data_IF_121051416679
#
_entry.id   IF_121051416679
#
_cell.length_a   1.000
_cell.length_b   1.000
_cell.length_c   1.000
_cell.angle_alpha   90.00
_cell.angle_beta   90.00
_cell.angle_gamma   90.00
#
_symmetry.space_group_name_H-M   'P 1'
#
loop_
_entity.id
_entity.type
_entity.pdbx_description
1 polymer ?
#
# COMPACT_ATOMS: atom_id res chain seq x y z
N UNK A 1 -32.80 -84.51 38.21
CA UNK A 1 -33.37 -83.35 37.82
C UNK A 1 -31.88 -82.32 37.97
N UNK A 2 -32.10 -81.55 36.23
CA UNK A 2 -30.99 -80.42 36.07
C UNK A 2 -31.86 -79.24 36.40
N UNK A 3 -31.24 -78.21 36.66
CA UNK A 3 -31.81 -76.64 37.08
C UNK A 3 -30.20 -76.20 35.60
N UNK A 4 -31.85 -75.79 34.59
CA UNK A 4 -31.03 -75.11 33.59
C UNK A 4 -30.48 -73.52 33.71
N UNK A 5 -29.48 -72.88 33.63
CA UNK A 5 -29.34 -71.57 33.65
C UNK A 5 -29.53 -70.36 32.25
N UNK A 6 -30.22 -69.27 32.46
CA UNK A 6 -30.20 -68.90 30.93
C UNK A 6 -28.76 -68.14 30.99
N UNK A 7 -28.54 -67.70 29.95
CA UNK A 7 -27.57 -67.04 29.43
C UNK A 7 -27.67 -65.80 28.92
N UNK A 8 -27.44 -64.51 29.75
CA UNK A 8 -27.57 -63.26 29.15
C UNK A 8 -26.68 -62.62 28.27
N UNK A 9 -27.20 -62.73 26.78
CA UNK A 9 -26.22 -62.03 26.02
C UNK A 9 -26.32 -60.19 25.63
N UNK A 10 -25.48 -60.02 26.43
CA UNK A 10 -25.32 -58.18 26.64
C UNK A 10 -24.95 -57.92 25.14
N UNK A 11 -25.91 -57.60 24.46
CA UNK A 11 -25.68 -56.46 23.22
C UNK A 11 -24.97 -55.28 23.30
N UNK A 12 -23.85 -54.97 23.03
CA UNK A 12 -23.01 -53.53 23.25
C UNK A 12 -23.20 -52.92 21.97
N UNK A 13 -23.41 -52.05 22.01
CA UNK A 13 -23.86 -50.98 21.13
C UNK A 13 -22.73 -49.99 20.82
N UNK A 14 -22.05 -50.26 19.81
CA UNK A 14 -20.82 -49.24 19.15
C UNK A 14 -21.26 -48.40 18.81
N UNK A 15 -21.28 -47.16 19.33
CA UNK A 15 -21.74 -45.72 18.40
C UNK A 15 -20.69 -45.56 17.70
N UNK A 16 -20.60 -45.26 16.35
CA UNK A 16 -19.91 -45.21 15.67
C UNK A 16 -20.17 -43.43 15.26
N UNK A 17 -18.74 -42.75 16.03
CA UNK A 17 -18.37 -41.20 15.82
C UNK A 17 -18.30 -41.22 14.53
N UNK A 18 -19.03 -40.83 13.70
CA UNK A 18 -18.97 -40.15 12.57
C UNK A 18 -17.59 -39.03 12.33
N UNK A 19 -16.65 -38.70 12.35
CA UNK A 19 -15.75 -38.10 11.63
C UNK A 19 -16.09 -37.16 10.59
N UNK A 20 -16.99 -35.91 11.27
CA UNK A 20 -17.33 -35.00 10.00
C UNK A 20 -16.26 -34.28 9.16
N UNK A 21 -15.58 -34.55 7.94
CA UNK A 21 -14.59 -33.78 7.23
C UNK A 21 -14.76 -32.39 7.15
N UNK A 22 -13.67 -31.31 7.78
CA UNK A 22 -13.99 -30.42 7.78
C UNK A 22 -13.93 -30.14 6.78
N UNK A 23 -14.48 -29.30 5.91
CA UNK A 23 -14.36 -28.77 4.26
C UNK A 23 -13.36 -27.70 4.27
N UNK A 24 -12.04 -28.29 3.89
CA UNK A 24 -11.47 -26.81 3.74
C UNK A 24 -12.14 -26.14 2.37
N UNK A 25 -12.72 -24.94 2.71
CA UNK A 25 -13.18 -24.21 1.37
C UNK A 25 -11.77 -23.51 1.32
N UNK A 26 -11.92 -23.56 -0.01
CA UNK A 26 -10.67 -23.07 -0.60
C UNK A 26 -10.62 -21.91 -0.62
N UNK A 27 -9.48 -20.91 -0.08
CA UNK A 27 -9.27 -20.04 0.02
C UNK A 27 -9.44 -19.15 -1.64
N UNK A 28 -10.09 -18.25 -1.74
CA UNK A 28 -10.77 -17.80 -2.71
C UNK A 28 -9.55 -17.19 -3.25
N UNK A 29 -8.99 -17.77 -4.53
CA UNK A 29 -8.06 -16.58 -5.23
C UNK A 29 -8.67 -15.32 -5.37
N UNK A 30 -7.91 -14.36 -4.46
CA UNK A 30 -8.38 -12.62 -4.69
C UNK A 30 -8.23 -12.79 -6.18
N UNK A 31 -8.92 -12.23 -7.14
CA UNK A 31 -8.76 -11.30 -8.44
C UNK A 31 -7.69 -10.21 -8.25
N UNK A 32 -6.62 -10.41 -9.30
CA UNK A 32 -5.38 -9.47 -9.64
C UNK A 32 -5.78 -7.92 -8.95
N UNK A 33 -5.44 -7.05 -8.30
CA UNK A 33 -5.59 -5.83 -8.37
C UNK A 33 -5.29 -4.92 -9.64
N UNK A 34 -6.52 -4.54 -10.00
CA UNK A 34 -6.35 -3.65 -11.05
C UNK A 34 -6.49 -1.99 -10.74
N UNK A 35 -6.62 -1.46 -9.68
CA UNK A 35 -6.25 0.15 -9.30
C UNK A 35 -5.24 0.24 -8.17
N UNK A 36 -5.15 0.87 -7.86
CA UNK A 36 -4.07 1.58 -6.55
C UNK A 36 -5.53 1.52 -4.99
N UNK A 37 -6.57 1.63 -5.07
CA UNK A 37 -7.56 1.22 -4.52
C UNK A 37 -7.81 0.20 -3.88
N UNK A 38 -7.35 -1.15 -4.64
CA UNK A 38 -7.41 -2.57 -4.13
C UNK A 38 -6.53 -3.12 -2.82
N UNK A 39 -5.70 -1.52 -2.52
CA UNK A 39 -4.79 -1.75 -1.62
C UNK A 39 -4.67 -1.04 -0.31
N UNK A 40 -4.39 -1.83 0.83
CA UNK A 40 -4.65 -1.03 1.95
C UNK A 40 -3.41 -0.67 2.79
N UNK A 41 -3.01 -0.08 3.22
CA UNK A 41 -1.65 0.47 3.84
C UNK A 41 -1.65 1.16 5.11
N UNK A 42 -0.89 0.80 6.20
CA UNK A 42 -0.80 1.71 7.34
C UNK A 42 -0.51 3.37 7.78
N UNK A 43 -1.35 4.01 8.44
CA UNK A 43 -1.11 5.32 8.02
C UNK A 43 0.60 5.26 9.19
N UNK A 44 1.01 6.46 8.93
CA UNK A 44 2.35 6.83 10.16
C UNK A 44 2.17 6.70 11.77
N UNK A 45 1.01 6.20 11.55
CA UNK A 45 0.39 6.27 13.40
C UNK A 45 0.05 4.56 13.69
N UNK A 46 0.01 3.53 11.86
CA UNK A 46 -0.20 2.11 12.06
C UNK A 46 -1.83 1.88 12.23
N UNK A 47 -2.31 3.00 11.79
CA UNK A 47 -3.65 2.50 11.19
C UNK A 47 -4.09 2.16 9.88
N UNK A 48 -5.07 1.17 10.09
CA UNK A 48 -5.14 0.78 8.23
C UNK A 48 -5.97 1.78 7.57
N UNK A 49 -5.53 1.84 6.60
CA UNK A 49 -5.78 3.50 6.00
C UNK A 49 -5.56 2.35 3.96
N UNK A 50 -6.98 2.28 4.07
CA UNK A 50 -7.64 1.69 2.32
C UNK A 50 -6.92 3.06 1.62
N UNK A 51 -6.72 2.95 0.71
CA UNK A 51 -6.43 3.82 -0.52
C UNK A 51 -7.74 3.61 -1.00
N UNK A 52 -8.87 3.13 -0.85
CA UNK A 52 -10.29 3.72 -1.69
C UNK A 52 -10.82 4.52 -0.94
N UNK A 53 -10.17 4.90 -0.23
CA UNK A 53 -10.78 6.19 0.79
C UNK A 53 -10.01 7.48 0.18
N UNK A 54 -9.52 7.53 -1.49
CA UNK A 54 -9.16 8.99 -2.35
C UNK A 54 -9.67 8.66 -3.34
N UNK A 55 -10.96 7.99 -3.32
CA UNK A 55 -11.78 7.90 -4.40
C UNK A 55 -12.14 8.85 -5.35
N UNK A 56 -12.22 9.47 -6.20
CA UNK A 56 -12.57 10.37 -6.68
C UNK A 56 -11.53 11.90 -6.88
N UNK A 57 -10.31 11.56 -6.46
CA UNK A 57 -9.01 11.97 -6.52
C UNK A 57 -7.94 11.59 -7.29
N UNK A 58 -7.22 12.89 -7.26
CA UNK A 58 -5.93 12.43 -8.31
C UNK A 58 -4.95 12.11 -6.98
N UNK A 59 -4.09 11.17 -7.03
CA UNK A 59 -3.54 10.50 -5.92
C UNK A 59 -1.98 10.72 -6.34
N UNK A 60 -1.41 11.39 -6.38
CA UNK A 60 0.33 11.16 -6.20
C UNK A 60 1.17 10.33 -5.14
N UNK A 61 1.37 9.41 -4.74
CA UNK A 61 1.99 8.28 -3.93
C UNK A 61 3.31 8.68 -4.43
N UNK A 62 4.31 9.04 -3.16
CA UNK A 62 5.42 9.31 -3.49
C UNK A 62 6.63 8.16 -2.38
N UNK A 63 7.25 7.39 -2.47
CA UNK A 63 8.75 6.95 -1.51
C UNK A 63 9.53 7.95 -1.49
N UNK A 64 9.63 7.62 -0.06
CA UNK A 64 10.44 9.25 0.66
C UNK A 64 11.27 8.92 1.62
N UNK A 65 12.41 9.56 2.22
CA UNK A 65 13.10 9.02 3.36
C UNK A 65 13.86 10.50 3.96
N UNK A 66 14.27 10.50 5.28
CA UNK A 66 14.42 11.60 5.70
C UNK A 66 15.92 11.97 5.79
N UNK A 67 17.16 11.30 5.39
CA UNK A 67 18.56 11.60 4.95
C UNK A 67 18.76 11.18 3.52
N UNK A 68 18.21 11.75 2.68
CA UNK A 68 18.26 11.93 1.11
C UNK A 68 19.01 12.85 0.82
N UNK A 69 19.56 13.10 -0.35
CA UNK A 69 20.06 14.07 -0.77
C UNK A 69 18.60 14.89 -1.28
N UNK A 70 17.55 13.98 -2.08
CA UNK A 70 16.71 14.63 -2.30
C UNK A 70 15.32 14.74 -1.35
N UNK A 71 15.76 14.71 -0.22
CA UNK A 71 14.55 15.16 0.87
C UNK A 71 14.12 17.06 1.09
N UNK A 72 15.12 17.56 0.86
CA UNK A 72 14.13 18.83 0.54
C UNK A 72 13.31 19.00 -0.48
N UNK A 73 12.84 18.16 -1.29
CA UNK A 73 11.76 17.97 -2.54
C UNK A 73 10.62 17.56 -1.45
N UNK A 74 10.36 17.68 0.12
CA UNK A 74 9.47 17.89 0.97
C UNK A 74 8.96 19.14 1.01
N UNK A 75 9.28 20.07 0.64
CA UNK A 75 8.92 21.62 0.64
C UNK A 75 8.41 21.98 -0.08
N UNK A 76 8.66 21.17 -1.75
CA UNK A 76 7.38 21.06 -2.92
C UNK A 76 6.80 19.90 -2.94
N UNK A 77 6.50 18.92 -2.43
CA UNK A 77 5.50 18.53 -2.07
C UNK A 77 4.54 19.15 -1.58
N UNK A 78 4.49 19.48 -0.09
CA UNK A 78 3.86 20.20 0.39
C UNK A 78 3.11 21.78 0.17
N UNK A 79 4.34 22.03 -0.91
CA UNK A 79 3.51 23.53 -1.34
C UNK A 79 2.68 22.98 -2.56
N UNK A 80 2.87 21.78 -3.57
CA UNK A 80 1.88 21.39 -4.33
C UNK A 80 0.57 20.47 -4.11
N UNK A 81 1.01 20.17 -2.76
CA UNK A 81 -0.43 19.82 -2.00
C UNK A 81 -1.10 20.70 -1.48
N UNK A 82 -0.61 21.92 -1.10
CA UNK A 82 -1.69 22.89 -0.06
C UNK A 82 -1.97 23.61 -1.50
N UNK A 83 -1.08 23.80 -3.00
CA UNK A 83 -2.02 24.54 -4.14
C UNK A 83 -3.35 23.56 -4.68
N UNK A 84 -3.15 22.24 -4.63
CA UNK A 84 -4.10 21.28 -5.60
C UNK A 84 -4.99 20.92 -4.68
N UNK A 85 -4.79 20.66 -3.04
CA UNK A 85 -5.58 19.45 -2.67
C UNK A 85 -7.16 20.26 -2.68
N UNK A 86 -7.53 21.31 -2.96
CA UNK A 86 -8.98 21.62 -2.66
C UNK A 86 -9.68 21.69 -4.06
N UNK A 87 -8.65 21.64 -5.47
CA UNK A 87 -9.12 20.70 -6.41
C UNK A 87 -9.29 19.39 -6.31
N UNK A 88 -8.58 18.38 -5.67
CA UNK A 88 -9.09 16.91 -5.38
C UNK A 88 -7.51 16.59 -5.72
N UNK A 89 -6.27 17.21 -5.30
CA UNK A 89 -5.57 16.21 -5.30
C UNK A 89 -5.25 16.14 -4.06
N UNK A 90 -4.35 14.43 -3.34
CA UNK A 90 -3.99 13.58 -2.67
C UNK A 90 -2.63 13.45 -2.50
N UNK A 91 -1.69 14.01 -1.81
CA UNK A 91 -0.23 13.61 -1.94
C UNK A 91 0.19 12.22 -0.90
N UNK A 92 0.22 11.01 -0.73
CA UNK A 92 0.72 10.33 0.20
C UNK A 92 2.28 9.80 -0.19
N UNK A 93 2.62 9.98 1.02
CA UNK A 93 4.29 10.11 1.25
C UNK A 93 4.34 8.48 1.77
N UNK A 94 4.93 7.41 1.34
CA UNK A 94 5.50 6.35 2.01
C UNK A 94 7.19 6.26 1.92
N UNK A 95 7.34 6.29 3.30
CA UNK A 95 8.89 6.00 3.83
C UNK A 95 9.45 5.15 3.66
N UNK A 96 10.54 5.02 2.77
CA UNK A 96 11.13 3.85 2.63
C UNK A 96 12.92 3.64 2.54
N UNK A 97 13.13 2.40 3.50
CA UNK A 97 14.78 2.71 3.58
C UNK A 97 15.34 1.33 3.04
N UNK A 98 15.06 1.09 1.55
CA UNK A 98 15.69 0.27 0.51
C UNK A 98 17.09 0.96 0.23
N UNK A 99 16.94 2.54 0.16
CA UNK A 99 18.39 3.01 -0.34
C UNK A 99 19.51 3.41 0.26
N UNK A 100 20.11 3.07 0.62
CA UNK A 100 21.49 3.27 1.49
C UNK A 100 20.98 3.78 3.17
N UNK A 101 20.32 3.16 3.15
CA UNK A 101 19.54 2.62 4.68
C UNK A 101 19.16 4.70 5.18
N UNK A 102 18.57 5.50 3.93
CA UNK A 102 18.27 6.70 4.20
C UNK A 102 16.70 7.22 5.15
N UNK A 103 16.33 5.92 5.37
CA UNK A 103 15.30 6.07 6.18
C UNK A 103 14.96 5.35 7.69
N UNK A 104 16.57 5.48 8.60
CA UNK A 104 16.84 4.19 9.69
C UNK A 104 15.51 5.18 10.48
N UNK A 105 14.82 5.29 10.68
CA UNK A 105 14.14 6.10 12.42
C UNK A 105 12.89 5.47 12.13
N UNK A 106 12.24 5.43 13.05
CA UNK A 106 10.84 4.66 13.66
C UNK A 106 9.39 5.80 12.77
N UNK A 107 8.27 5.09 12.62
CA UNK A 107 7.42 6.08 11.98
C UNK A 107 6.99 7.07 13.07
N UNK A 108 7.09 7.08 14.04
CA UNK A 108 7.13 8.19 15.18
C UNK A 108 8.54 9.08 15.27
N UNK A 109 9.34 9.00 14.69
CA UNK A 109 10.43 10.00 14.27
C UNK A 109 10.23 10.47 13.00
N UNK A 110 10.17 9.75 12.02
CA UNK A 110 9.59 10.27 10.34
C UNK A 110 8.60 11.13 10.71
N UNK A 111 7.40 10.96 11.08
CA UNK A 111 6.34 11.97 11.44
C UNK A 111 6.79 13.13 12.34
N UNK A 112 7.09 12.99 13.18
CA UNK A 112 8.04 14.05 13.79
C UNK A 112 8.96 15.27 12.80
N UNK A 113 9.84 14.35 12.13
CA UNK A 113 10.78 15.05 11.26
C UNK A 113 9.74 15.81 10.38
N UNK A 114 9.10 15.27 9.21
CA UNK A 114 8.04 15.84 8.70
C UNK A 114 7.57 17.00 8.67
N UNK A 115 6.60 16.74 10.31
CA UNK A 115 6.00 17.86 10.24
C UNK A 115 6.48 18.71 11.19
N UNK A 116 7.94 18.93 11.58
CA UNK A 116 8.55 19.67 12.62
C UNK A 116 9.75 20.50 11.29
N UNK A 117 10.06 19.74 10.19
CA UNK A 117 10.91 20.61 9.50
C UNK A 117 10.55 21.04 8.21
N UNK A 118 9.31 20.27 7.64
CA UNK A 118 8.88 20.28 6.14
C UNK A 118 7.33 20.91 6.70
N UNK A 119 6.53 20.96 7.91
CA UNK A 119 5.29 20.98 7.72
C UNK A 119 4.46 20.03 6.88
N UNK A 120 4.90 19.16 6.84
CA UNK A 120 3.88 18.04 6.07
C UNK A 120 3.00 18.27 7.02
N UNK A 121 2.12 18.02 5.83
CA UNK A 121 0.09 17.95 5.72
C UNK A 121 -0.58 17.22 5.21
N UNK A 122 0.23 16.52 4.59
CA UNK A 122 -0.30 14.96 2.96
C UNK A 122 -0.18 14.16 4.09
N UNK A 123 -1.27 13.12 3.78
CA UNK A 123 -1.07 11.47 4.15
C UNK A 123 0.38 11.03 4.37
N UNK A 124 0.97 10.50 5.63
CA UNK A 124 1.99 9.21 5.35
C UNK A 124 1.92 8.37 5.88
N UNK A 125 2.12 7.36 5.46
CA UNK A 125 2.13 5.84 5.37
C UNK A 125 3.23 5.39 6.13
N UNK A 126 2.94 4.02 7.18
CA UNK A 126 4.19 3.62 8.06
C UNK A 126 5.22 2.92 7.06
N UNK A 127 6.61 3.08 7.21
CA UNK A 127 7.63 2.83 6.45
C UNK A 127 7.48 0.99 5.84
N UNK A 128 7.58 1.34 4.57
CA UNK A 128 7.59 0.15 3.90
C UNK A 128 8.85 -0.59 3.24
N UNK A 129 8.79 -1.62 3.12
CA UNK A 129 9.62 -1.98 0.94
C UNK A 129 9.25 -1.64 0.05
N UNK A 130 9.94 -1.30 -0.81
CA UNK A 130 9.48 -0.55 -2.13
C UNK A 130 10.49 -1.38 -2.90
N UNK A 131 11.29 -2.45 -2.60
CA UNK A 131 12.40 -3.03 -3.81
C UNK A 131 12.93 -4.35 -2.89
N UNK A 132 13.49 -5.20 -3.51
CA UNK A 132 13.68 -6.24 -3.64
C UNK A 132 12.99 -7.39 -3.17
N UNK A 133 13.13 -8.66 -2.50
CA UNK A 133 12.22 -9.52 -2.02
C UNK A 133 11.03 -9.41 -1.33
N UNK A 134 11.40 -8.26 -0.62
CA UNK A 134 10.15 -8.20 0.56
C UNK A 134 9.19 -6.89 -0.02
N UNK A 135 9.11 -6.71 -1.27
CA UNK A 135 8.70 -4.97 -1.70
C UNK A 135 6.88 -5.74 -1.52
N UNK A 136 6.42 -4.73 -0.40
CA UNK A 136 4.98 -4.64 -0.59
C UNK A 136 4.35 -4.86 -1.97
N UNK A 137 3.16 -5.23 -1.59
CA UNK A 137 2.12 -5.77 -3.29
C UNK A 137 2.19 -4.20 -3.61
N UNK A 138 1.68 -3.75 -3.18
CA UNK A 138 1.34 -1.83 -4.01
C UNK A 138 2.54 -1.49 -4.56
N UNK A 139 3.71 -1.75 -4.38
CA UNK A 139 4.86 -1.40 -5.39
C UNK A 139 5.17 -2.78 -6.53
N UNK A 140 5.01 -4.10 -6.16
CA UNK A 140 4.53 -5.04 -6.75
C UNK A 140 4.13 -4.76 -8.30
N UNK A 141 2.94 -4.06 -7.62
CA UNK A 141 1.74 -3.82 -8.76
C UNK A 141 2.18 -2.52 -9.72
N UNK A 142 2.62 -1.54 -8.49
CA UNK A 142 2.91 -0.48 -9.40
C UNK A 142 4.14 -0.37 -10.11
N UNK A 143 4.84 -1.52 -10.39
CA UNK A 143 6.49 -1.79 -11.11
C UNK A 143 6.06 -2.92 -11.98
N UNK A 144 4.79 -3.42 -11.64
CA UNK A 144 4.53 -4.46 -13.16
C UNK A 144 4.40 -3.98 -14.75
N UNK A 145 4.83 -4.19 -15.20
CA UNK A 145 4.40 -4.55 -16.94
C UNK A 145 3.24 -4.55 -16.88
N UNK A 146 2.92 -5.68 -16.12
CA UNK A 146 0.93 -5.98 -16.28
C UNK A 146 -0.19 -5.44 -15.93
N UNK A 147 0.62 -4.03 -15.19
CA UNK A 147 -0.18 -3.15 -14.33
C UNK A 147 -0.15 -1.63 -15.71
N UNK A 148 1.23 -1.23 -16.15
CA UNK A 148 1.46 -0.59 -17.50
C UNK A 148 2.91 -0.43 -17.61
N UNK A 149 2.91 -0.82 -18.44
CA UNK A 149 3.98 -1.51 -19.55
C UNK A 149 5.10 0.06 -19.51
N UNK A 150 4.24 0.68 -19.95
CA UNK A 150 4.99 2.69 -20.04
C UNK A 150 5.61 3.09 -18.82
N UNK A 151 5.26 2.98 -17.56
CA UNK A 151 5.19 3.31 -15.78
C UNK A 151 6.27 1.98 -15.05
N UNK A 152 6.15 1.02 -15.91
CA UNK A 152 7.26 -0.04 -14.98
C UNK A 152 8.13 0.50 -15.05
N UNK A 153 9.08 -1.18 -13.90
CA UNK A 153 9.94 -1.04 -13.96
C UNK A 153 10.61 -1.00 -12.86
N UNK A 154 11.69 -1.58 -11.76
CA UNK A 154 11.95 -0.87 -10.55
C UNK A 154 12.38 0.38 -9.87
N UNK A 155 12.00 0.72 -8.61
CA UNK A 155 12.37 1.32 -8.15
C UNK A 155 13.56 2.13 -8.23
N UNK A 156 14.56 3.03 -8.57
CA UNK A 156 15.87 3.40 -8.81
C UNK A 156 16.29 4.15 -7.52
N UNK A 157 15.57 5.28 -7.12
CA UNK A 157 15.58 5.88 -5.70
C UNK A 157 14.87 6.17 -4.85
N UNK A 158 14.60 6.79 -3.72
CA UNK A 158 13.76 7.83 -3.01
C UNK A 158 13.62 8.95 -3.64
N UNK A 159 11.93 9.40 -3.47
CA UNK A 159 11.80 10.70 -4.12
C UNK A 159 11.09 10.11 -5.50
N UNK A 160 10.91 8.74 -6.30
CA UNK A 160 10.49 8.50 -7.50
C UNK A 160 8.45 8.77 -7.38
N UNK A 161 8.14 9.36 -8.09
CA UNK A 161 6.73 9.51 -8.15
C UNK A 161 5.43 9.00 -8.75
N UNK A 162 4.50 8.89 -8.15
CA UNK A 162 3.73 7.79 -9.07
C UNK A 162 2.21 8.81 -9.11
N UNK A 163 1.64 8.92 -10.45
CA UNK A 163 0.22 9.68 -10.64
C UNK A 163 -0.56 8.61 -10.89
N UNK A 164 -1.92 9.26 -10.42
CA UNK A 164 -3.07 8.46 -10.71
C UNK A 164 -4.32 9.14 -10.89
N UNK A 165 -4.60 9.49 -11.63
CA UNK A 165 -6.25 9.81 -11.96
C UNK A 165 -7.25 9.69 -10.86
N UNK A 166 -8.41 9.76 -11.05
CA UNK A 166 -9.53 10.07 -10.29
C UNK A 166 -10.25 8.52 -10.04
N UNK A 167 -10.01 7.15 -11.15
CA UNK A 167 -10.25 5.86 -11.22
C UNK A 167 -9.43 5.39 -10.70
N UNK A 168 -8.26 5.99 -10.06
CA UNK A 168 -7.11 5.12 -9.25
C UNK A 168 -6.22 4.47 -10.40
N UNK A 169 -6.48 4.92 -11.72
CA UNK A 169 -5.60 4.77 -12.99
C UNK A 169 -4.39 5.15 -12.98
N UNK A 170 -3.03 4.66 -12.77
CA UNK A 170 -1.76 5.13 -13.05
C UNK A 170 -1.78 5.95 -14.61
N UNK A 171 -1.11 7.22 -14.28
CA UNK A 171 -1.05 8.28 -15.55
C UNK A 171 0.24 8.88 -16.06
N UNK A 172 1.16 8.89 -14.70
CA UNK A 172 2.78 9.34 -14.78
C UNK A 172 3.76 8.71 -13.62
N UNK A 173 4.65 8.29 -14.18
CA UNK A 173 5.42 8.23 -13.16
C UNK A 173 7.20 9.46 -13.35
N UNK A 174 7.20 9.78 -12.48
CA UNK A 174 8.61 10.56 -12.10
C UNK A 174 9.80 9.80 -11.86
N UNK A 175 10.67 10.43 -12.20
CA UNK A 175 12.13 9.96 -11.57
C UNK A 175 12.16 10.74 -10.60
N UNK A 176 13.14 10.26 -9.17
CA UNK A 176 13.87 11.30 -8.21
C UNK A 176 14.09 12.36 -8.64
N UNK A 177 15.13 12.81 -9.55
CA UNK A 177 15.45 14.28 -10.25
C UNK A 177 14.14 15.60 -10.59
N UNK A 178 12.93 14.68 -10.82
CA UNK A 178 12.09 15.53 -11.52
C UNK A 178 11.42 16.12 -9.95
N UNK A 179 11.31 17.39 -9.71
CA UNK A 179 11.04 18.13 -8.73
C UNK A 179 9.47 18.23 -8.42
N UNK A 180 9.08 17.77 -7.77
CA UNK A 180 7.00 17.93 -7.74
C UNK A 180 6.81 19.24 -8.11
N UNK A 181 7.31 20.28 -7.94
CA UNK A 181 6.61 21.90 -9.08
C UNK A 181 7.13 22.18 -10.12
N UNK A 182 7.85 21.50 -10.25
CA UNK A 182 8.32 21.29 -12.06
C UNK A 182 6.82 21.34 -13.05
N UNK A 183 6.98 22.10 -13.88
CA UNK A 183 6.05 22.17 -14.77
C UNK A 183 5.54 20.90 -15.94
N UNK A 184 6.50 19.83 -15.67
CA UNK A 184 5.94 18.49 -16.24
C UNK A 184 4.85 18.14 -15.16
N UNK A 185 5.38 17.61 -14.23
CA UNK A 185 4.55 17.19 -12.56
C UNK A 185 3.27 17.83 -12.80
N UNK A 186 3.47 19.14 -12.44
CA UNK A 186 2.29 20.35 -12.35
C UNK A 186 1.27 20.63 -13.17
N UNK A 187 1.56 19.93 -14.87
CA UNK A 187 1.10 19.76 -16.03
C UNK A 187 -0.34 18.61 -15.67
N UNK A 188 1.27 17.10 -15.74
CA UNK A 188 0.57 16.47 -15.39
C UNK A 188 -0.70 16.17 -14.10
N UNK A 189 -0.61 17.05 -12.88
CA UNK A 189 -1.66 16.70 -12.22
C UNK A 189 -2.49 17.97 -12.55
N UNK A 190 -2.56 18.85 -13.50
CA UNK A 190 -3.78 19.27 -13.83
C UNK A 190 -4.66 19.02 -14.82
N UNK A 191 -3.96 18.39 -15.78
CA UNK A 191 -4.18 17.07 -16.71
C UNK A 191 -5.33 16.36 -16.06
N UNK A 192 -4.92 16.01 -15.23
CA UNK A 192 -5.60 14.52 -13.90
C UNK A 192 -6.68 15.01 -13.30
N UNK A 193 -6.69 16.37 -13.02
CA UNK A 193 -7.48 16.95 -11.98
C UNK A 193 -8.94 17.76 -13.18
N UNK A 194 -8.48 17.42 -14.21
CA UNK A 194 -9.89 18.60 -15.21
C UNK A 194 -9.71 19.54 -15.68
N UNK A 195 -9.69 20.41 -16.07
CA UNK A 195 -9.51 22.15 -16.27
C UNK A 195 -11.20 22.69 -15.65
#
# INVERSE_FOLDING_TARGET
MRKSTPVSLAFSAIVLIGLVPANLVPAALAAPPKSIYDFTLKSIDGQPTPLSEYHGKVVLLVNVASRCGFTPQYTALEATYEKYKSRGLVIVGIPANNFGGQEPGTNEEIKTFCTKKYSVSFPMMSKVSVKGEDTTPLYQFLTSKTTDPKLAGEIQWNFTKFLFDRNGTPVARFEPNVTPDSAEVTAAIESALGH
#
